data_IF_607666656955
#
_entry.id   IF_607666656955
#
_cell.length_a   1.000
_cell.length_b   1.000
_cell.length_c   1.000
_cell.angle_alpha   90.00
_cell.angle_beta   90.00
_cell.angle_gamma   90.00
#
_symmetry.space_group_name_H-M   'P 1'
#
loop_
_entity.id
_entity.type
_entity.pdbx_description
1 polymer ?
#
# COMPACT_ATOMS: atom_id res chain seq x y z
N UNK A 1 5.96 -0.70 -7.75
CA UNK A 1 5.92 -0.72 -6.59
C UNK A 1 4.68 -1.84 -5.82
N UNK A 2 3.57 -1.60 -7.06
CA UNK A 2 2.56 -2.34 -6.66
C UNK A 2 2.62 -4.09 -6.72
N UNK A 3 3.72 -4.58 -7.37
CA UNK A 3 4.03 -5.80 -7.67
C UNK A 3 4.60 -6.21 -6.24
N UNK A 4 5.78 -5.58 -5.91
CA UNK A 4 6.25 -5.77 -4.38
C UNK A 4 5.80 -5.58 -3.67
N UNK A 5 4.51 -5.36 -3.04
CA UNK A 5 3.92 -4.81 -1.94
C UNK A 5 2.75 -5.99 -2.28
N UNK A 6 1.98 -6.30 -3.78
CA UNK A 6 1.30 -7.37 -3.83
C UNK A 6 2.41 -8.78 -3.37
N UNK A 7 3.24 -9.44 -3.41
CA UNK A 7 4.28 -10.63 -3.35
C UNK A 7 4.44 -10.23 -2.07
N UNK A 8 4.67 -9.34 -1.18
CA UNK A 8 4.81 -9.24 0.05
C UNK A 8 3.54 -9.70 1.32
N UNK A 9 2.31 -9.28 0.31
CA UNK A 9 1.15 -9.39 0.92
C UNK A 9 0.38 -10.45 0.55
N UNK A 10 1.02 -11.25 -0.37
CA UNK A 10 0.56 -12.40 -0.88
C UNK A 10 -0.04 -13.66 0.30
N UNK A 11 1.12 -13.53 1.58
CA UNK A 11 0.74 -14.54 2.42
C UNK A 11 -0.49 -14.59 3.30
N UNK A 12 -1.36 -14.00 2.84
CA UNK A 12 -2.80 -13.79 3.35
C UNK A 12 -4.19 -15.22 2.67
N UNK A 13 -3.41 -16.41 2.63
CA UNK A 13 -4.21 -17.13 3.14
C UNK A 13 -4.98 -18.13 3.93
N UNK A 14 -6.28 -17.35 3.93
CA UNK A 14 -7.10 -17.74 5.20
C UNK A 14 -7.46 -19.40 5.56
N UNK A 15 -7.55 -20.03 4.15
CA UNK A 15 -7.86 -21.38 3.87
C UNK A 15 -6.78 -22.62 5.18
N UNK A 16 -5.49 -21.94 5.02
CA UNK A 16 -4.67 -22.56 6.51
C UNK A 16 -5.09 -22.46 7.70
N UNK A 17 -5.24 -21.18 7.95
CA UNK A 17 -5.51 -21.06 9.78
C UNK A 17 -6.99 -21.74 9.64
N UNK A 18 -7.99 -22.18 8.97
CA UNK A 18 -8.81 -22.55 8.58
C UNK A 18 -9.28 -23.89 8.77
N UNK A 19 -8.38 -24.80 7.90
CA UNK A 19 -7.78 -26.04 8.20
C UNK A 19 -7.11 -26.68 9.58
N UNK A 20 -6.49 -25.69 10.14
CA UNK A 20 -5.89 -25.84 11.54
C UNK A 20 -7.13 -25.72 12.74
N UNK A 21 -8.17 -24.60 12.76
CA UNK A 21 -9.33 -24.45 13.12
C UNK A 21 -10.29 -25.41 13.30
N UNK A 22 -10.64 -26.07 12.27
CA UNK A 22 -12.30 -26.94 11.60
C UNK A 22 -12.76 -26.44 11.53
N UNK A 23 -12.86 -25.04 11.21
CA UNK A 23 -14.42 -24.11 11.13
C UNK A 23 -15.21 -24.48 9.69
N UNK A 24 -16.73 -24.45 9.95
CA UNK A 24 -17.39 -24.51 9.24
C UNK A 24 -17.69 -24.37 7.98
N UNK A 25 -17.94 -24.15 6.96
CA UNK A 25 -18.14 -23.51 6.03
C UNK A 25 -19.14 -22.63 5.95
N UNK A 26 -19.18 -21.51 5.33
CA UNK A 26 -19.86 -20.44 4.96
C UNK A 26 -20.14 -20.44 3.27
N UNK A 27 -21.07 -20.25 2.56
CA UNK A 27 -21.51 -20.10 1.57
C UNK A 27 -22.16 -18.65 1.02
N UNK A 28 -21.27 -17.86 0.70
CA UNK A 28 -21.20 -16.53 0.27
C UNK A 28 -22.16 -16.37 -1.38
N UNK A 29 -22.93 -15.46 -1.37
CA UNK A 29 -23.79 -15.40 -2.77
C UNK A 29 -22.94 -14.43 -3.78
N UNK A 30 -22.47 -14.02 -4.64
CA UNK A 30 -21.62 -12.79 -5.23
C UNK A 30 -22.77 -11.92 -5.36
N UNK A 31 -21.64 -10.33 -5.07
CA UNK A 31 -22.83 -9.31 -5.14
C UNK A 31 -22.75 -8.70 -6.28
N UNK A 32 -21.94 -9.09 -7.07
CA UNK A 32 -22.05 -8.41 -8.53
C UNK A 32 -21.13 -9.16 -9.43
N UNK A 33 -21.85 -9.89 -10.50
CA UNK A 33 -20.72 -10.74 -11.55
C UNK A 33 -19.81 -10.49 -11.87
N UNK A 34 -19.73 -9.64 -12.26
CA UNK A 34 -18.35 -8.88 -13.17
C UNK A 34 -17.03 -8.89 -12.45
N UNK A 35 -17.19 -8.98 -11.24
CA UNK A 35 -16.22 -9.79 -10.28
C UNK A 35 -16.54 -11.07 -9.63
N UNK A 36 -17.17 -12.16 -10.30
CA UNK A 36 -17.40 -13.06 -10.18
C UNK A 36 -15.96 -14.30 -9.66
N UNK A 37 -15.97 -14.77 -8.97
CA UNK A 37 -14.62 -15.08 -8.52
C UNK A 37 -14.26 -16.52 -9.78
N UNK A 38 -13.71 -16.51 -10.92
CA UNK A 38 -13.20 -17.82 -11.40
C UNK A 38 -13.68 -19.08 -10.88
N UNK A 39 -13.36 -19.63 -10.37
CA UNK A 39 -13.37 -20.90 -9.10
C UNK A 39 -14.00 -20.16 -7.83
N UNK A 40 -15.38 -21.55 -7.60
CA UNK A 40 -15.55 -21.04 -6.39
C UNK A 40 -14.99 -20.82 -5.33
N UNK A 41 -14.40 -19.46 -4.47
CA UNK A 41 -13.64 -20.00 -3.10
C UNK A 41 -14.46 -20.00 -2.41
N UNK A 42 -14.14 -20.45 -0.90
CA UNK A 42 -14.54 -20.44 0.29
C UNK A 42 -14.25 -19.19 0.77
N UNK A 43 -13.79 -18.10 0.11
CA UNK A 43 -12.44 -16.55 0.79
C UNK A 43 -13.45 -15.62 -0.30
N UNK A 44 -13.88 -14.82 -0.11
CA UNK A 44 -13.93 -13.13 -0.74
C UNK A 44 -12.32 -12.68 -0.91
N UNK A 45 -12.54 -12.69 -1.87
CA UNK A 45 -10.97 -11.26 -2.04
C UNK A 45 -12.03 -10.60 -1.55
N UNK A 46 -10.76 -9.70 -0.18
CA UNK A 46 -11.17 -8.12 0.39
C UNK A 46 -10.26 -7.58 -0.54
N UNK A 47 -10.56 -5.93 -0.13
CA UNK A 47 -9.65 -5.14 -0.96
C UNK A 47 -8.45 -5.05 -0.54
N UNK A 48 -7.21 -4.88 -1.03
CA UNK A 48 -5.65 -4.85 -0.07
C UNK A 48 -5.82 -4.05 0.97
N UNK A 49 -6.76 -2.66 0.99
CA UNK A 49 -6.76 -2.01 2.20
C UNK A 49 -7.63 -2.50 3.37
N UNK A 50 -8.70 -3.17 3.33
CA UNK A 50 -9.34 -3.97 4.46
C UNK A 50 -8.81 -5.09 4.83
N UNK A 51 -7.77 -5.93 3.87
CA UNK A 51 -7.10 -6.89 4.62
C UNK A 51 -6.56 -7.33 5.79
N UNK A 52 -6.10 -6.15 6.44
CA UNK A 52 -5.64 -6.37 7.94
C UNK A 52 -6.72 -6.32 8.95
N UNK A 53 -7.87 -5.23 8.56
CA UNK A 53 -8.53 -5.56 9.63
C UNK A 53 -9.77 -6.44 9.07
N UNK A 54 -10.09 -6.66 8.34
CA UNK A 54 -10.66 -8.31 7.96
C UNK A 54 -9.86 -9.21 8.70
N UNK A 55 -8.15 -9.62 8.35
CA UNK A 55 -7.81 -10.54 9.47
C UNK A 55 -7.86 -10.44 10.74
N UNK A 56 -7.77 -9.33 11.47
CA UNK A 56 -8.06 -9.02 12.62
C UNK A 56 -9.94 -9.42 13.62
N UNK A 57 -10.35 -8.97 12.29
CA UNK A 57 -11.88 -9.34 12.97
C UNK A 57 -12.27 -11.12 12.95
N UNK A 58 -11.71 -11.35 11.61
CA UNK A 58 -11.68 -12.62 11.39
C UNK A 58 -10.83 -13.89 12.36
N UNK A 59 -9.67 -13.18 12.94
CA UNK A 59 -9.07 -14.04 14.20
C UNK A 59 -10.10 -14.02 15.48
N UNK A 60 -10.23 -12.84 15.62
CA UNK A 60 -11.10 -12.77 16.82
C UNK A 60 -12.61 -13.51 16.51
N UNK A 61 -13.29 -13.17 15.22
CA UNK A 61 -14.61 -14.29 15.29
C UNK A 61 -13.86 -15.67 14.92
N UNK A 62 -12.72 -16.00 14.68
CA UNK A 62 -12.67 -17.65 14.85
C UNK A 62 -12.52 -18.40 16.42
N UNK A 63 -11.74 -17.15 17.25
CA UNK A 63 -11.22 -17.65 18.44
C UNK A 63 -12.59 -17.71 19.63
N UNK A 64 -13.43 -16.82 18.99
CA UNK A 64 -15.13 -16.36 19.60
C UNK A 64 -16.04 -17.44 19.30
N UNK A 65 -15.93 -18.16 17.97
CA UNK A 65 -17.17 -18.58 17.65
C UNK A 65 -16.55 -20.17 18.23
N UNK A 66 -15.34 -20.85 18.34
CA UNK A 66 -15.41 -21.90 18.86
C UNK A 66 -15.26 -22.00 20.32
N UNK A 67 -15.71 -20.53 20.78
CA UNK A 67 -16.16 -20.68 22.19
C UNK A 67 -17.63 -20.99 22.18
N UNK A 68 -18.41 -20.65 21.19
CA UNK A 68 -20.21 -20.59 21.17
C UNK A 68 -20.45 -21.99 20.91
N UNK A 69 -19.50 -22.26 19.97
CA UNK A 69 -19.74 -23.82 18.85
C UNK A 69 -19.99 -24.69 19.70
N UNK A 70 -19.47 -24.85 20.96
CA UNK A 70 -19.77 -26.06 22.34
C UNK A 70 -21.14 -25.18 22.74
N UNK A 71 -22.07 -24.37 22.21
CA UNK A 71 -23.26 -24.70 23.39
C UNK A 71 -24.51 -24.89 21.81
N UNK A 72 -23.86 -25.04 21.10
CA UNK A 72 -25.66 -24.95 20.19
C UNK A 72 -25.30 -26.32 19.03
N UNK A 73 -25.37 -27.12 19.93
CA UNK A 73 -25.59 -28.78 18.40
C UNK A 73 -27.22 -29.16 19.26
N UNK A 74 -27.79 -29.30 18.03
CA UNK A 74 -29.55 -29.68 18.49
C UNK A 74 -29.77 -31.29 18.87
N UNK A 75 -28.81 -32.22 18.53
CA UNK A 75 -28.68 -33.55 18.97
C UNK A 75 -28.81 -33.48 20.53
N UNK A 76 -30.06 -34.17 21.23
CA UNK A 76 -30.05 -34.00 22.62
C UNK A 76 -29.41 -35.41 23.19
N UNK A 77 -28.84 -36.42 22.46
CA UNK A 77 -28.26 -37.73 22.77
C UNK A 77 -26.43 -37.92 23.00
N UNK A 78 -26.00 -36.88 22.60
CA UNK A 78 -24.32 -37.09 23.00
C UNK A 78 -23.98 -35.43 23.65
N UNK A 79 -24.59 -35.26 24.96
CA UNK A 79 -24.08 -34.36 25.97
C UNK A 79 -22.66 -34.27 26.25
N UNK A 80 -21.62 -34.48 26.08
CA UNK A 80 -20.34 -34.06 25.86
C UNK A 80 -20.50 -32.46 26.59
N UNK A 81 -20.59 -32.70 28.06
CA UNK A 81 -20.77 -31.47 28.73
C UNK A 81 -19.50 -30.77 28.37
N UNK A 82 -19.25 -29.34 28.00
CA UNK A 82 -18.20 -28.22 27.80
C UNK A 82 -17.70 -28.75 28.90
N UNK A 83 -16.49 -29.27 29.30
CA UNK A 83 -15.35 -28.99 30.42
C UNK A 83 -15.16 -27.87 30.65
N UNK A 84 -15.47 -27.12 31.80
CA UNK A 84 -14.74 -25.76 32.28
C UNK A 84 -13.16 -25.57 31.78
N UNK A 85 -12.58 -27.15 31.63
CA UNK A 85 -11.21 -26.98 30.74
C UNK A 85 -10.90 -26.30 29.76
N UNK A 86 -12.01 -26.43 28.65
CA UNK A 86 -11.40 -26.05 27.35
C UNK A 86 -12.05 -24.29 27.04
N UNK A 87 -12.47 -23.71 28.04
CA UNK A 87 -12.51 -22.12 28.10
C UNK A 87 -11.32 -21.70 28.82
N UNK A 88 -10.38 -22.52 30.12
CA UNK A 88 -9.39 -21.87 30.45
C UNK A 88 -8.10 -22.55 29.39
N UNK A 89 -8.25 -22.91 28.58
CA UNK A 89 -6.79 -23.59 27.22
C UNK A 89 -7.01 -22.26 26.39
N UNK A 90 -8.16 -22.00 25.68
CA UNK A 90 -7.73 -21.00 24.83
C UNK A 90 -8.27 -19.05 25.79
N UNK A 91 -8.17 -19.02 26.28
CA UNK A 91 -8.16 -17.68 27.03
C UNK A 91 -5.94 -17.57 27.22
N UNK A 92 -5.59 -18.65 27.34
CA UNK A 92 -3.84 -18.38 27.80
C UNK A 92 -3.08 -18.31 26.12
N UNK A 93 -3.48 -18.99 25.34
CA UNK A 93 -3.81 -19.61 23.73
C UNK A 93 -3.83 -17.34 23.49
N UNK A 94 -4.82 -17.18 23.21
CA UNK A 94 -5.52 -15.72 22.98
C UNK A 94 -4.41 -14.32 23.88
N UNK A 95 -3.81 -14.73 24.83
CA UNK A 95 -3.06 -13.80 25.28
C UNK A 95 -1.68 -13.99 25.18
N UNK A 96 -1.45 -15.54 24.91
CA UNK A 96 0.22 -15.72 24.38
C UNK A 96 -0.02 -14.92 22.74
N UNK A 97 -1.10 -14.96 21.71
CA UNK A 97 -1.01 -14.66 20.76
C UNK A 97 -1.16 -12.82 20.86
N UNK A 98 -1.77 -12.20 21.65
CA UNK A 98 -2.04 -10.93 22.07
C UNK A 98 -0.46 -9.93 22.34
N UNK A 99 -0.21 -10.96 23.20
CA UNK A 99 1.71 -10.42 23.99
C UNK A 99 2.42 -10.82 22.21
N UNK A 100 2.21 -11.90 22.17
CA UNK A 100 3.15 -11.85 20.23
C UNK A 100 3.22 -10.79 19.36
N UNK A 101 1.96 -10.10 19.31
CA UNK A 101 0.78 -9.29 18.50
C UNK A 101 1.95 -7.66 19.05
N UNK A 102 1.79 -7.68 20.66
CA UNK A 102 2.12 -6.29 20.59
C UNK A 102 3.67 -5.70 20.80
N UNK A 103 3.90 -5.43 18.98
CA UNK A 103 5.02 -4.89 18.48
C UNK A 103 5.46 -3.84 19.35
N UNK A 104 6.77 -3.87 19.70
CA UNK A 104 7.40 -2.72 20.40
C UNK A 104 7.61 -1.69 19.36
N UNK A 105 7.98 -0.30 20.33
CA UNK A 105 7.73 0.66 19.65
C UNK A 105 9.35 0.93 18.54
N UNK A 106 10.03 -0.33 18.95
CA UNK A 106 11.30 -0.49 18.10
C UNK A 106 10.96 -1.09 16.77
N UNK A 107 9.45 -2.12 16.96
CA UNK A 107 9.15 -3.22 15.47
C UNK A 107 8.31 -2.08 15.44
N UNK A 108 7.72 -1.40 15.66
CA UNK A 108 6.84 0.12 14.72
C UNK A 108 7.84 0.93 14.19
N UNK A 109 8.93 1.34 14.49
CA UNK A 109 9.67 2.28 14.28
C UNK A 109 10.27 1.52 12.88
N UNK A 110 10.99 0.13 13.12
CA UNK A 110 11.99 -0.10 11.78
C UNK A 110 10.55 -0.03 10.83
N UNK A 111 9.75 -0.38 10.96
CA UNK A 111 8.17 -0.34 10.14
C UNK A 111 8.08 0.65 9.33
N UNK A 112 7.95 1.48 9.85
CA UNK A 112 7.40 2.73 9.50
C UNK A 112 9.22 3.58 8.62
N UNK A 113 10.03 2.89 9.51
CA UNK A 113 11.18 3.45 8.47
C UNK A 113 11.35 2.44 7.24
N UNK A 114 11.47 1.14 7.45
CA UNK A 114 11.47 0.45 5.90
C UNK A 114 10.41 0.61 4.92
N UNK A 115 9.31 1.39 5.50
CA UNK A 115 8.38 1.49 4.21
C UNK A 115 8.47 2.90 3.90
N UNK A 116 9.20 3.40 4.42
CA UNK A 116 9.15 4.82 4.05
C UNK A 116 10.29 5.43 3.37
N UNK A 117 11.43 4.44 3.42
CA UNK A 117 12.41 4.10 2.97
C UNK A 117 12.25 3.59 1.26
N UNK A 118 11.25 2.37 1.32
CA UNK A 118 10.71 1.51 -0.41
C UNK A 118 9.97 2.76 -0.47
N UNK A 119 9.15 3.79 -0.71
CA UNK A 119 8.20 4.81 -0.96
C UNK A 119 9.02 6.02 -1.31
N UNK A 120 10.19 6.54 -0.53
CA UNK A 120 10.93 7.76 -1.10
C UNK A 120 12.17 7.20 -1.92
N UNK A 121 12.91 6.47 -1.34
CA UNK A 121 14.10 6.02 -2.02
C UNK A 121 14.11 6.25 -3.87
N UNK A 122 13.28 5.29 -3.95
CA UNK A 122 13.00 5.33 -5.48
C UNK A 122 12.40 7.02 -6.57
N UNK A 123 11.44 7.40 -5.41
CA UNK A 123 10.97 8.60 -6.10
C UNK A 123 12.30 9.94 -5.95
N UNK A 124 13.33 9.67 -4.78
CA UNK A 124 14.23 10.62 -4.85
C UNK A 124 15.23 10.51 -5.76
N UNK A 125 15.67 9.10 -5.70
CA UNK A 125 16.35 8.97 -6.89
C UNK A 125 15.91 9.42 -8.45
N UNK A 126 14.95 8.73 -8.89
CA UNK A 126 14.48 9.82 -10.10
C UNK A 126 13.66 10.99 -10.29
N UNK A 127 13.71 11.66 -8.85
CA UNK A 127 13.57 13.46 -8.52
C UNK A 127 15.43 13.80 -9.26
N UNK A 128 16.26 13.60 -8.05
CA UNK A 128 17.36 13.93 -8.13
C UNK A 128 18.54 13.31 -9.82
N UNK A 129 18.23 12.56 -10.44
CA UNK A 129 18.36 12.20 -11.85
C UNK A 129 17.66 13.16 -13.14
N UNK A 130 16.51 13.49 -12.70
CA UNK A 130 16.02 14.58 -13.85
C UNK A 130 15.77 15.96 -13.40
N UNK A 131 16.23 16.05 -12.29
CA UNK A 131 16.76 17.37 -11.51
C UNK A 131 17.88 18.18 -11.85
N UNK A 132 19.39 17.11 -11.87
CA UNK A 132 20.43 17.28 -12.28
C UNK A 132 20.93 16.81 -13.90
N UNK A 133 19.94 16.28 -14.84
CA UNK A 133 19.99 15.91 -15.93
C UNK A 133 18.98 16.29 -17.06
N UNK A 134 19.60 17.41 -18.04
CA UNK A 134 20.64 17.63 -18.37
C UNK A 134 20.97 18.93 -18.04
N UNK A 135 20.02 19.72 -17.75
CA UNK A 135 20.38 21.15 -16.87
C UNK A 135 19.83 21.38 -15.36
N UNK A 136 20.90 21.69 -14.87
CA UNK A 136 20.39 22.01 -13.22
C UNK A 136 19.26 23.12 -12.72
N UNK A 137 18.01 22.42 -12.55
CA UNK A 137 16.96 22.58 -12.28
C UNK A 137 15.89 22.09 -12.39
N UNK A 138 14.74 22.74 -11.81
CA UNK A 138 12.77 21.90 -12.21
C UNK A 138 12.62 22.16 -13.58
N UNK A 139 12.77 21.15 -14.46
CA UNK A 139 12.65 21.09 -15.47
C UNK A 139 11.05 20.19 -15.75
N UNK A 140 10.07 20.34 -16.57
CA UNK A 140 8.99 19.29 -16.85
C UNK A 140 8.84 18.13 -16.45
N UNK A 141 9.85 17.10 -16.60
CA UNK A 141 9.96 16.10 -15.78
C UNK A 141 10.19 16.22 -14.39
N UNK A 142 11.44 16.68 -14.03
CA UNK A 142 11.44 17.07 -12.68
C UNK A 142 9.92 17.68 -11.84
N UNK A 143 9.40 18.43 -12.31
CA UNK A 143 8.00 19.14 -11.94
C UNK A 143 6.76 17.53 -11.95
N UNK A 144 7.19 17.20 -13.36
CA UNK A 144 5.99 15.99 -13.27
C UNK A 144 5.93 14.86 -12.05
N UNK A 145 7.33 14.76 -11.97
CA UNK A 145 7.88 13.31 -10.65
C UNK A 145 7.01 14.72 -9.34
N UNK A 146 7.10 15.48 -9.32
CA UNK A 146 7.45 15.99 -8.01
C UNK A 146 5.59 16.10 -7.76
N UNK A 147 4.78 16.99 -8.74
CA UNK A 147 3.23 16.67 -8.77
C UNK A 147 2.81 15.23 -8.57
N UNK A 148 2.84 14.27 -9.08
CA UNK A 148 3.02 12.91 -8.91
C UNK A 148 2.72 12.78 -7.68
N UNK A 149 4.09 12.94 -6.52
CA UNK A 149 4.66 12.60 -5.38
C UNK A 149 3.32 13.68 -4.63
N UNK A 150 3.07 15.01 -4.87
CA UNK A 150 2.46 15.96 -4.11
C UNK A 150 1.24 14.84 -4.06
N UNK A 151 0.45 14.73 -5.23
CA UNK A 151 -1.20 14.07 -5.00
C UNK A 151 -0.75 12.76 -4.34
N UNK A 152 0.36 11.77 -4.42
CA UNK A 152 -0.04 10.68 -3.96
C UNK A 152 -0.27 11.19 -2.44
N UNK A 153 0.96 11.75 -2.16
CA UNK A 153 1.18 12.10 -0.64
C UNK A 153 -0.07 12.71 0.22
N UNK A 154 -0.82 14.01 -0.36
CA UNK A 154 -1.96 14.15 -0.60
C UNK A 154 -3.25 13.11 -0.61
N UNK A 155 -2.98 11.72 -1.33
CA UNK A 155 -4.31 10.96 -0.95
C UNK A 155 -3.71 9.93 0.13
N UNK A 156 -2.67 9.38 0.35
CA UNK A 156 -2.13 8.76 1.53
C UNK A 156 -2.72 9.55 2.83
N UNK A 157 -2.22 10.92 2.71
CA UNK A 157 -2.86 11.69 3.89
C UNK A 157 -3.93 11.61 4.45
N UNK A 158 -4.79 11.54 2.99
CA UNK A 158 -6.46 11.92 3.68
C UNK A 158 -7.02 10.53 3.85
N UNK A 159 -6.10 9.15 3.46
CA UNK A 159 -6.75 8.28 3.78
C UNK A 159 -6.31 7.76 5.28
N UNK A 160 -4.67 8.44 5.87
CA UNK A 160 -4.48 7.95 6.86
C UNK A 160 -5.59 9.19 8.28
N UNK A 161 -5.96 10.21 7.26
CA UNK A 161 -6.96 10.93 8.11
C UNK A 161 -7.87 10.11 8.18
N UNK A 162 -8.75 9.91 7.32
CA UNK A 162 -10.21 8.87 7.35
C UNK A 162 -9.63 7.63 8.82
N UNK A 163 -8.96 7.08 8.32
CA UNK A 163 -8.60 5.96 8.83
C UNK A 163 -8.37 6.50 10.66
N UNK A 164 -7.86 7.87 10.87
CA UNK A 164 -8.03 7.97 11.97
C UNK A 164 -8.79 8.09 13.20
N UNK A 165 -10.01 8.47 12.16
CA UNK A 165 -11.30 8.96 12.79
C UNK A 165 -12.14 7.51 12.51
N UNK A 166 -12.07 6.32 12.23
CA UNK A 166 -12.67 5.36 12.01
C UNK A 166 -12.82 4.26 13.25
N UNK A 167 -13.44 4.13 14.30
CA UNK A 167 -13.00 3.87 14.93
C UNK A 167 -14.13 2.18 15.15
N UNK A 168 -13.97 1.04 15.90
CA UNK A 168 -13.99 0.15 15.27
C UNK A 168 -15.30 -0.51 16.77
N UNK A 169 -16.18 -0.87 16.51
CA UNK A 169 -17.14 -1.16 16.98
C UNK A 169 -17.19 -2.79 17.41
N UNK A 170 -17.56 -3.06 18.99
CA UNK A 170 -16.92 -4.46 19.11
C UNK A 170 -17.64 -5.40 18.49
N UNK A 171 -18.76 -5.22 17.40
CA UNK A 171 -20.02 -5.61 16.83
C UNK A 171 -18.98 -6.28 15.71
N UNK A 172 -17.96 -5.57 15.35
CA UNK A 172 -17.14 -5.95 13.91
C UNK A 172 -17.93 -4.93 12.69
N UNK A 173 -18.53 -4.30 13.01
CA UNK A 173 -19.67 -3.67 11.60
C UNK A 173 -18.61 -2.17 11.50
N UNK A 174 -18.24 -1.76 10.28
CA UNK A 174 -17.43 -0.44 10.21
C UNK A 174 -18.29 0.50 10.27
N UNK A 175 -18.42 1.29 11.41
CA UNK A 175 -18.94 2.57 11.52
C UNK A 175 -17.67 3.58 11.49
N UNK A 176 -17.70 4.13 9.63
CA UNK A 176 -17.41 5.17 9.46
C UNK A 176 -18.45 6.48 9.85
N UNK A 177 -17.35 7.22 10.82
CA UNK A 177 -18.10 8.88 10.87
C UNK A 177 -18.83 9.21 10.24
N UNK A 178 -18.49 8.78 8.82
CA UNK A 178 -18.97 9.68 7.54
C UNK A 178 -20.31 9.11 6.89
N UNK A 179 -20.70 7.74 7.54
CA UNK A 179 -21.83 7.04 7.38
C UNK A 179 -22.50 6.68 8.18
N UNK A 180 -22.51 7.99 9.16
CA UNK A 180 -23.73 8.08 9.80
C UNK A 180 -25.37 8.32 9.47
N UNK A 181 -25.95 7.87 9.52
CA UNK A 181 -27.63 8.06 9.16
C UNK A 181 -28.46 9.21 9.36
N UNK A 182 -27.89 9.97 10.18
CA UNK A 182 -28.14 11.65 10.02
C UNK A 182 -27.17 12.75 10.17
N UNK A 183 -27.04 13.67 9.12
CA UNK A 183 -25.80 14.73 8.20
C UNK A 183 -26.02 15.95 9.41
N UNK A 184 -25.42 16.09 10.35
CA UNK A 184 -25.16 17.19 10.89
C UNK A 184 -24.52 18.09 9.32
N UNK A 185 -24.35 19.65 9.81
CA UNK A 185 -24.15 20.47 8.49
C UNK A 185 -22.76 20.37 8.42
N UNK A 186 -22.03 19.92 9.96
CA UNK A 186 -20.46 20.29 9.78
C UNK A 186 -19.60 18.89 9.27
N UNK A 187 -21.09 17.92 9.28
CA UNK A 187 -21.03 16.01 8.99
C UNK A 187 -20.89 16.12 7.48
N UNK A 188 -21.49 16.76 6.87
CA UNK A 188 -22.10 17.13 5.39
C UNK A 188 -20.89 17.75 5.14
N UNK A 189 -19.95 19.06 5.42
CA UNK A 189 -18.95 19.97 4.49
C UNK A 189 -17.49 19.16 4.74
N UNK A 190 -17.49 18.33 6.06
CA UNK A 190 -16.17 17.19 5.76
C UNK A 190 -16.04 16.34 4.67
N UNK A 191 -17.58 16.13 4.65
CA UNK A 191 -18.15 14.89 3.82
C UNK A 191 -17.53 15.15 2.21
N UNK A 192 -18.11 16.47 1.76
CA UNK A 192 -17.92 16.67 0.79
C UNK A 192 -16.31 17.48 0.39
N UNK A 193 -15.55 17.85 1.69
CA UNK A 193 -14.09 18.56 1.62
C UNK A 193 -13.64 17.00 1.16
N UNK A 194 -13.31 16.24 1.75
CA UNK A 194 -12.91 14.58 1.66
C UNK A 194 -12.79 14.41 -0.02
N UNK A 195 -14.31 14.07 0.04
CA UNK A 195 -14.62 13.80 -1.87
C UNK A 195 -13.91 14.35 -2.82
N UNK A 196 -14.25 15.76 -2.83
CA UNK A 196 -13.73 17.11 -3.96
C UNK A 196 -11.83 16.93 -3.91
N UNK A 197 -11.24 17.02 -2.66
CA UNK A 197 -9.81 16.58 -2.15
C UNK A 197 -9.38 15.35 -2.58
N UNK A 198 -9.84 13.93 -3.09
CA UNK A 198 -10.46 12.99 -3.28
C UNK A 198 -9.87 12.75 -4.55
N UNK A 199 -10.82 13.44 -4.96
CA UNK A 199 -11.25 13.67 -6.33
C UNK A 199 -9.93 13.87 -7.03
N UNK A 200 -9.45 15.17 -7.02
CA UNK A 200 -8.90 16.04 -7.27
C UNK A 200 -7.53 15.16 -7.00
N UNK A 201 -7.28 14.87 -5.86
CA UNK A 201 -5.70 14.41 -5.97
C UNK A 201 -5.62 13.19 -7.09
N UNK A 202 -6.43 11.83 -7.09
CA UNK A 202 -7.07 11.35 -7.90
C UNK A 202 -6.86 11.54 -9.44
N UNK A 203 -7.14 12.41 -9.81
CA UNK A 203 -7.16 12.87 -10.92
C UNK A 203 -6.26 13.97 -11.34
N UNK A 204 -5.46 14.38 -10.66
CA UNK A 204 -3.93 14.94 -10.48
C UNK A 204 -2.61 13.38 -10.88
N UNK A 205 -3.14 12.44 -10.09
CA UNK A 205 -2.19 11.24 -10.42
C UNK A 205 -2.51 10.83 -11.82
N UNK A 206 -3.62 10.63 -12.17
CA UNK A 206 -3.30 9.59 -13.09
C UNK A 206 -3.35 10.46 -14.32
N UNK A 207 -3.23 11.68 -14.24
CA UNK A 207 -2.89 12.69 -15.28
C UNK A 207 -1.74 13.14 -15.59
N UNK A 208 -0.99 12.97 -14.35
CA UNK A 208 0.38 12.93 -14.53
C UNK A 208 1.42 11.60 -14.54
N UNK A 209 0.67 10.86 -14.14
CA UNK A 209 1.34 9.16 -14.55
C UNK A 209 0.83 8.99 -15.82
N UNK A 210 -0.25 8.93 -16.35
CA UNK A 210 -0.44 8.68 -17.97
C UNK A 210 -0.02 9.95 -18.73
N UNK A 211 0.00 10.79 -18.47
CA UNK A 211 0.48 12.03 -19.35
C UNK A 211 2.23 12.19 -19.11
N UNK A 212 2.37 11.96 -17.60
CA UNK A 212 4.16 11.59 -17.64
C UNK A 212 4.71 10.92 -18.77
N UNK A 213 3.92 9.44 -18.33
CA UNK A 213 4.34 8.79 -19.56
C UNK A 213 4.16 8.92 -20.83
N UNK A 214 3.27 9.51 -21.77
CA UNK A 214 2.85 9.33 -22.89
C UNK A 214 4.32 11.10 -23.30
N UNK A 215 4.06 11.94 -22.25
CA UNK A 215 5.62 13.06 -22.95
C UNK A 215 7.14 12.43 -23.10
N UNK A 216 7.08 11.12 -21.99
CA UNK A 216 8.46 10.59 -21.93
C UNK A 216 8.33 10.01 -23.41
N UNK A 217 7.34 8.70 -24.09
CA UNK A 217 7.41 7.84 -24.62
C UNK A 217 7.68 8.61 -26.07
N UNK A 218 6.72 10.07 -26.16
CA UNK A 218 7.02 10.76 -27.40
C UNK A 218 8.22 11.49 -27.84
N UNK A 219 8.91 11.72 -26.89
CA UNK A 219 10.39 12.71 -26.54
C UNK A 219 10.39 13.78 -26.04
N UNK A 220 8.92 14.20 -25.64
CA UNK A 220 8.42 16.00 -25.42
C UNK A 220 9.56 16.46 -24.56
N UNK A 221 9.81 15.37 -23.60
CA UNK A 221 10.41 15.74 -22.57
C UNK A 221 11.92 16.60 -23.19
N UNK A 222 12.37 15.62 -24.31
CA UNK A 222 13.99 16.46 -24.70
C UNK A 222 13.38 17.51 -25.83
N UNK A 223 12.42 18.08 -26.07
CA UNK A 223 11.85 19.35 -26.83
C UNK A 223 12.82 20.74 -25.66
N UNK A 224 13.28 21.46 -26.52
CA UNK A 224 13.66 22.63 -26.01
C UNK A 224 12.54 23.32 -24.91
N UNK A 225 11.70 23.58 -24.84
CA UNK A 225 10.70 23.61 -24.20
C UNK A 225 10.71 23.63 -22.24
N UNK A 226 10.99 21.98 -22.89
CA UNK A 226 10.67 21.21 -21.74
C UNK A 226 12.28 20.71 -20.99
N UNK A 227 13.20 21.03 -21.90
CA UNK A 227 14.93 21.51 -21.45
C UNK A 227 15.28 22.75 -20.59
N UNK A 228 14.25 23.15 -20.58
CA UNK A 228 14.48 24.70 -19.73
C UNK A 228 13.98 24.95 -18.55
N UNK A 229 14.61 25.14 -17.61
CA UNK A 229 14.48 25.23 -16.23
C UNK A 229 12.94 26.33 -16.01
N UNK A 230 12.34 26.26 -15.00
CA UNK A 230 10.70 26.99 -14.79
C UNK A 230 11.29 28.14 -14.38
N UNK A 231 12.19 28.35 -13.52
CA UNK A 231 12.90 30.39 -13.74
C UNK A 231 12.74 30.85 -14.55
N UNK A 232 13.08 30.03 -15.86
CA UNK A 232 13.13 30.69 -17.56
C UNK A 232 12.04 31.06 -18.24
N UNK A 233 10.69 30.48 -17.63
CA UNK A 233 9.40 30.18 -18.70
C UNK A 233 9.07 31.72 -18.76
N UNK A 234 8.89 32.27 -17.13
CA UNK A 234 8.20 33.63 -17.82
C UNK A 234 8.85 34.66 -18.25
N UNK A 235 10.31 34.22 -18.70
CA UNK A 235 11.63 35.73 -19.47
C UNK A 235 11.97 34.83 -20.71
N UNK A 236 11.04 33.67 -21.27
CA UNK A 236 11.68 32.85 -22.25
C UNK A 236 11.41 33.87 -23.38
N UNK A 237 11.01 34.83 -23.95
CA UNK A 237 10.85 35.47 -24.46
C UNK A 237 11.63 37.12 -24.47
N UNK A 238 12.50 36.86 -23.81
CA UNK A 238 13.33 38.35 -23.69
C UNK A 238 14.63 37.55 -23.78
N UNK A 239 15.29 38.14 -24.96
CA UNK A 239 16.92 37.95 -25.30
C UNK A 239 17.79 38.27 -23.90
N UNK A 240 17.55 36.99 -23.16
CA UNK A 240 18.57 37.34 -21.97
C UNK A 240 19.76 36.28 -22.36
N UNK A 241 20.57 36.82 -22.28
CA UNK A 241 22.53 36.38 -22.22
C UNK A 241 22.25 35.46 -21.17
N UNK A 242 21.82 35.02 -19.83
CA UNK A 242 21.89 34.02 -19.47
C UNK A 242 20.89 32.38 -19.33
N UNK A 243 20.27 32.52 -20.55
CA UNK A 243 19.26 31.37 -20.98
C UNK A 243 20.13 31.06 -22.25
N UNK A 244 20.96 30.10 -21.83
CA UNK A 244 21.16 28.97 -23.09
C UNK A 244 20.11 27.77 -23.00
N UNK A 245 19.68 27.44 -24.15
CA UNK A 245 18.92 26.14 -24.40
C UNK A 245 20.41 25.32 -25.55
N UNK A 246 20.77 23.87 -24.54
CA UNK A 246 21.79 23.25 -25.70
C UNK A 246 20.76 22.37 -26.69
N UNK A 247 21.04 22.86 -27.82
CA UNK A 247 20.65 22.03 -28.88
C UNK A 247 20.76 20.58 -29.35
N UNK A 248 21.93 20.16 -28.36
CA UNK A 248 22.61 18.81 -29.15
C UNK A 248 22.96 17.87 -27.97
N UNK A 249 22.48 16.82 -27.60
CA UNK A 249 22.49 15.82 -26.40
C UNK A 249 24.43 15.97 -25.99
N UNK A 250 24.82 16.07 -27.49
CA UNK A 250 26.69 15.50 -26.82
C UNK A 250 27.17 16.89 -26.81
N UNK A 251 26.67 17.57 -25.95
CA UNK A 251 27.54 18.85 -24.99
C UNK A 251 28.58 18.08 -24.05
N UNK A 252 29.91 18.76 -23.74
CA UNK A 252 30.37 17.66 -22.84
C UNK A 252 30.38 17.81 -21.50
N UNK A 253 29.52 18.96 -21.16
CA UNK A 253 28.61 19.55 -19.95
C UNK A 253 27.65 17.54 -20.13
N UNK A 254 26.73 18.01 -20.43
CA UNK A 254 25.50 16.69 -20.36
C UNK A 254 26.52 15.54 -20.20
N UNK A 255 27.49 14.68 -20.73
CA UNK A 255 28.56 13.85 -21.11
C UNK A 255 28.96 13.99 -19.14
N UNK A 256 29.71 14.84 -18.86
CA UNK A 256 30.23 14.69 -17.68
C UNK A 256 28.68 14.48 -16.35
N UNK A 257 27.65 14.98 -16.94
CA UNK A 257 26.60 14.50 -15.66
C UNK A 257 26.05 14.14 -15.82
N UNK A 258 25.85 12.96 -17.13
CA UNK A 258 25.34 12.03 -17.15
C UNK A 258 26.21 10.85 -16.20
N UNK A 259 27.56 10.77 -16.70
CA UNK A 259 28.70 9.77 -16.20
C UNK A 259 28.45 10.13 -14.35
N UNK A 260 28.48 11.40 -14.07
CA UNK A 260 28.64 11.68 -12.32
C UNK A 260 27.21 11.43 -11.76
N UNK A 261 26.24 12.15 -12.42
CA UNK A 261 24.40 11.65 -11.76
C UNK A 261 24.01 10.60 -11.66
N UNK A 262 23.40 10.38 -13.54
CA UNK A 262 22.95 9.43 -14.39
C UNK A 262 23.09 7.77 -13.85
N UNK A 263 24.77 7.92 -14.02
CA UNK A 263 25.54 6.34 -13.12
C UNK A 263 25.25 6.35 -12.12
N UNK A 264 25.32 7.30 -11.42
CA UNK A 264 25.65 7.07 -9.82
C UNK A 264 24.24 6.74 -9.64
N UNK A 265 23.16 7.20 -9.93
CA UNK A 265 21.73 7.43 -9.46
C UNK A 265 21.40 6.09 -9.94
N UNK A 266 21.27 5.51 -10.90
CA UNK A 266 21.26 4.26 -11.78
C UNK A 266 22.02 2.82 -10.94
N UNK A 267 23.06 3.08 -10.72
CA UNK A 267 23.64 2.13 -9.80
C UNK A 267 22.82 1.94 -8.12
N UNK A 268 22.91 2.83 -7.94
CA UNK A 268 21.89 3.53 -6.23
C UNK A 268 20.80 2.30 -6.71
N UNK A 269 20.07 2.80 -7.06
CA UNK A 269 18.82 2.49 -8.10
C UNK A 269 18.56 0.82 -8.39
N UNK A 270 19.44 0.36 -8.47
CA UNK A 270 19.44 -0.87 -8.68
C UNK A 270 19.95 -2.00 -8.02
N UNK A 271 20.55 -1.18 -7.07
CA UNK A 271 21.52 -1.99 -5.73
C UNK A 271 20.42 -2.00 -4.67
N UNK A 272 19.49 -0.92 -4.84
CA UNK A 272 18.08 -1.07 -3.56
C UNK A 272 17.64 -1.77 -4.46
N UNK A 273 17.13 -1.45 -5.45
CA UNK A 273 15.96 -2.80 -6.05
C UNK A 273 16.54 -4.12 -5.44
N UNK A 274 17.69 -4.77 -6.28
CA UNK A 274 18.37 -5.29 -6.11
C UNK A 274 18.35 -6.26 -3.79
N UNK A 275 18.48 -5.15 -3.57
CA UNK A 275 18.82 -5.60 -1.97
C UNK A 275 17.17 -5.68 -1.49
N UNK A 276 16.30 -4.92 -2.14
CA UNK A 276 14.58 -4.76 -1.64
C UNK A 276 14.04 -6.33 -1.98
N UNK A 277 14.35 -6.43 -3.64
CA UNK A 277 13.88 -8.14 -3.85
C UNK A 277 14.36 -8.93 -2.96
N UNK A 278 15.77 -8.85 -3.09
CA UNK A 278 16.50 -10.20 -2.17
C UNK A 278 15.78 -10.70 -0.54
N UNK A 279 15.68 -9.57 -0.18
CA UNK A 279 14.85 -9.45 1.28
C UNK A 279 12.95 -9.72 1.26
N UNK A 280 12.38 -9.72 0.01
CA UNK A 280 10.78 -9.98 0.09
C UNK A 280 11.09 -11.34 -0.20
N UNK A 281 11.91 -12.42 -1.41
CA UNK A 281 12.64 -13.36 -1.46
C UNK A 281 12.78 -14.18 -0.28
N UNK A 282 13.72 -13.51 0.70
CA UNK A 282 14.24 -14.47 2.04
C UNK A 282 12.80 -14.45 2.82
N UNK A 283 11.96 -13.40 3.05
CA UNK A 283 10.99 -13.77 3.38
C UNK A 283 10.20 -14.68 3.04
N UNK A 284 9.50 -14.76 2.15
CA UNK A 284 8.65 -15.61 1.30
C UNK A 284 9.22 -17.05 1.30
N UNK A 285 10.31 -17.34 1.26
CA UNK A 285 11.13 -18.17 1.48
C UNK A 285 11.17 -18.76 2.71
N UNK A 286 11.27 -18.33 3.68
CA UNK A 286 11.38 -18.65 5.46
C UNK A 286 9.74 -18.63 5.95
N UNK A 287 8.51 -18.18 5.23
CA UNK A 287 7.24 -18.28 5.29
C UNK A 287 6.76 -19.51 4.99
N UNK A 288 7.22 -20.37 4.01
CA UNK A 288 7.15 -21.39 3.30
C UNK A 288 8.01 -22.80 3.83
N UNK A 289 8.70 -22.48 4.74
CA UNK A 289 9.56 -23.06 5.59
C UNK A 289 8.69 -23.50 6.43
N UNK A 290 8.55 -22.87 7.46
CA UNK A 290 7.31 -22.61 8.83
C UNK A 290 6.05 -23.27 8.35
N UNK A 291 5.44 -23.16 7.05
CA UNK A 291 4.64 -23.72 6.70
C UNK A 291 4.77 -25.25 6.31
N UNK A 292 5.97 -25.47 6.19
CA UNK A 292 5.74 -27.05 5.94
C UNK A 292 6.62 -27.51 6.58
N UNK A 293 7.38 -26.97 7.86
CA UNK A 293 7.09 -27.78 9.32
C UNK A 293 5.69 -27.75 9.95
N UNK A 294 5.04 -27.22 9.52
CA UNK A 294 3.50 -26.83 10.68
C UNK A 294 2.97 -27.80 9.87
N UNK A 295 2.81 -27.82 8.29
CA UNK A 295 1.83 -28.91 7.91
C UNK A 295 2.54 -30.48 8.12
N UNK A 296 4.22 -31.18 8.07
CA UNK A 296 4.70 -31.94 8.75
C UNK A 296 4.20 -32.60 9.61
N UNK A 297 3.88 -31.86 10.73
CA UNK A 297 3.50 -31.52 12.17
C UNK A 297 2.34 -32.18 12.90
N UNK A 298 1.35 -32.14 11.58
CA UNK A 298 -0.06 -32.41 12.04
C UNK A 298 -0.74 -33.89 11.14
#
# INVERSE_FOLDING_TARGET
>A
MAIVSSLLLAGNNPFIFQTAVGARTIKHRPVLGVFAQAYESRYKTEWLWFRGRSKYLWLHRAFFLDSTSSITSPDPSLRKIPTATSKQVIEPQLARLKSAINFSIFDWAQMILLTTALIFVPFILAFLTSFFTPTVGLSCRSMTFLVYFLAQMGQVSLWVWVLSLTTISGTGILHSPMHRSQPGLPTLLSWLAYWSLAVLFISISIFTAIGGTIMQLSGIYSNCLCALPIKYWAIRYSDSKDTYVMLGSNSAADISAAHRWWMMMGCTATGFLAVATYFGWWYQSRLRGVFKEVAESI
#
